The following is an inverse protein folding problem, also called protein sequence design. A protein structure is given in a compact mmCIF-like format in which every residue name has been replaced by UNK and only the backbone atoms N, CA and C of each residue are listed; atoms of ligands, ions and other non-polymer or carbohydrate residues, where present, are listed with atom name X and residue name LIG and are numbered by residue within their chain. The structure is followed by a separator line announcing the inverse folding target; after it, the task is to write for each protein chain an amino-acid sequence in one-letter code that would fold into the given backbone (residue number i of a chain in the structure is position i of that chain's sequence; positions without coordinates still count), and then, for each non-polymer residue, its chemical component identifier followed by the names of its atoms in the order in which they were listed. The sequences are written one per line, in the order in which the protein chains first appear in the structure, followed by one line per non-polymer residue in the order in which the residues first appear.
data_IF_164713084014
#
_entry.id   IF_164713084014
#
_cell.length_a   1.000
_cell.length_b   1.000
_cell.length_c   1.000
_cell.angle_alpha   90.00
_cell.angle_beta   90.00
_cell.angle_gamma   90.00
#
_symmetry.space_group_name_H-M   'P 1'
#
loop_
_entity.id
_entity.type
_entity.pdbx_description
1 polymer ?
#
# COMPACT_ATOMS: atom_id res chain seq x y z
N UNK A 1 1.95 -25.44 7.05
CA UNK A 1 2.52 -24.47 6.62
C UNK A 1 2.66 -24.06 5.29
N UNK A 2 1.98 -23.35 5.08
CA UNK A 2 1.99 -22.77 3.66
C UNK A 2 3.53 -22.27 3.09
N UNK A 3 3.97 -22.62 1.58
CA UNK A 3 5.48 -22.23 1.39
C UNK A 3 4.94 -20.93 0.38
N UNK A 4 5.04 -19.95 0.88
CA UNK A 4 5.18 -19.15 0.41
C UNK A 4 6.87 -18.68 -0.74
N UNK A 5 6.90 -18.54 -2.25
CA UNK A 5 7.91 -18.55 -2.91
C UNK A 5 8.89 -17.30 -2.03
N UNK A 6 10.04 -17.40 -2.01
CA UNK A 6 10.63 -16.55 -0.99
C UNK A 6 11.41 -15.95 -3.01
N UNK A 7 11.33 -14.45 -3.07
CA UNK A 7 11.59 -13.92 -4.30
C UNK A 7 13.28 -13.55 -4.29
N UNK A 8 13.40 -13.52 -5.70
CA UNK A 8 14.97 -13.31 -5.87
C UNK A 8 15.23 -11.60 -5.41
N UNK A 9 15.85 -10.89 -4.56
CA UNK A 9 16.41 -9.82 -4.62
C UNK A 9 15.58 -8.36 -4.65
N UNK A 10 15.31 -8.31 -3.36
CA UNK A 10 14.65 -6.67 -3.18
C UNK A 10 13.10 -6.73 -3.56
N UNK A 11 12.67 -7.81 -4.21
CA UNK A 11 11.12 -7.84 -4.41
C UNK A 11 10.27 -8.43 -3.32
N UNK A 12 8.90 -7.50 -3.25
CA UNK A 12 8.09 -8.18 -2.34
C UNK A 12 7.30 -9.44 -2.69
N UNK A 13 6.96 -10.54 -2.12
CA UNK A 13 6.39 -11.34 -3.06
C UNK A 13 4.85 -11.04 -2.52
N UNK A 14 3.94 -11.21 -3.64
CA UNK A 14 2.50 -10.96 -3.45
C UNK A 14 1.64 -10.83 -2.59
N UNK A 15 1.88 -11.58 -1.36
CA UNK A 15 1.44 -11.58 -0.35
C UNK A 15 1.67 -10.14 0.55
N UNK A 16 2.82 -10.11 0.60
CA UNK A 16 3.18 -9.03 1.41
C UNK A 16 2.52 -7.65 0.63
N UNK A 17 2.52 -7.70 -0.89
CA UNK A 17 1.88 -6.41 -1.34
C UNK A 17 0.44 -6.52 -1.14
N UNK A 18 -0.38 -7.78 -1.11
CA UNK A 18 -2.15 -7.53 -0.87
C UNK A 18 -2.23 -7.29 0.37
N UNK A 19 -1.25 -8.10 1.74
CA UNK A 19 -1.47 -7.54 3.08
C UNK A 19 -0.80 -6.17 3.44
N UNK A 20 -0.37 -5.43 2.24
CA UNK A 20 0.02 -3.44 2.74
C UNK A 20 -1.34 -3.32 2.04
N UNK A 21 -2.14 -3.71 0.85
CA UNK A 21 -2.88 -3.07 0.15
C UNK A 21 -3.94 -3.03 1.16
N UNK A 22 -4.57 -4.33 1.67
CA UNK A 22 -5.73 -4.70 2.85
C UNK A 22 -5.49 -3.72 3.87
N UNK A 23 -4.11 -3.54 4.02
CA UNK A 23 -3.99 -2.60 5.21
C UNK A 23 -4.67 -1.46 5.04
N UNK A 24 -4.67 -0.49 3.83
CA UNK A 24 -5.19 0.87 3.10
C UNK A 24 -6.47 0.62 3.23
N UNK A 25 -7.27 -0.56 2.43
CA UNK A 25 -8.58 -0.57 2.43
C UNK A 25 -9.06 -0.75 4.13
N UNK A 26 -8.63 -1.62 4.93
CA UNK A 26 -9.35 -1.38 6.31
C UNK A 26 -9.00 0.22 6.84
N UNK A 27 -7.72 0.84 6.71
CA UNK A 27 -8.17 2.44 7.17
C UNK A 27 -9.13 3.22 6.40
N UNK A 28 -9.52 2.65 5.24
CA UNK A 28 -10.55 3.34 4.13
C UNK A 28 -12.08 2.66 4.43
N UNK A 29 -12.27 1.56 4.86
CA UNK A 29 -13.30 1.29 5.45
C UNK A 29 -14.57 2.36 5.35
N UNK A 30 -14.48 3.32 6.34
CA UNK A 30 -15.66 4.32 7.44
C UNK A 30 -15.41 5.49 5.59
N UNK A 31 -14.57 5.25 4.76
CA UNK A 31 -14.57 6.77 3.69
C UNK A 31 -16.03 6.68 2.70
N UNK A 32 -16.44 5.37 2.26
CA UNK A 32 -17.47 5.07 1.32
C UNK A 32 -18.51 4.68 1.79
N UNK A 33 -19.29 5.40 1.46
CA UNK A 33 -20.94 5.09 1.78
C UNK A 33 -21.27 3.68 0.96
N UNK A 34 -21.90 2.66 1.35
CA UNK A 34 -22.46 2.07 0.46
C UNK A 34 -23.09 2.44 -0.80
N UNK A 35 -24.22 3.93 -1.17
CA UNK A 35 -24.65 4.52 -2.59
C UNK A 35 -23.21 4.85 -3.21
N UNK A 36 -22.02 5.04 -2.92
CA UNK A 36 -20.74 5.55 -3.64
C UNK A 36 -20.50 4.03 -4.13
N UNK A 37 -20.27 3.13 -3.51
CA UNK A 37 -19.91 1.37 -3.67
C UNK A 37 -21.01 1.23 -5.11
N UNK A 38 -22.23 1.21 -4.86
CA UNK A 38 -23.26 1.10 -6.23
C UNK A 38 -23.27 1.52 -7.25
N UNK A 39 -22.52 3.35 -6.80
CA UNK A 39 -22.92 4.06 -8.18
C UNK A 39 -21.98 4.29 -8.63
N UNK A 40 -20.49 4.07 -8.28
CA UNK A 40 -19.56 4.34 -9.03
C UNK A 40 -18.40 3.49 -8.31
N UNK A 41 -18.54 1.93 -8.82
CA UNK A 41 -17.10 1.28 -8.04
C UNK A 41 -15.89 1.92 -8.33
N UNK A 42 -15.64 2.06 -9.58
CA UNK A 42 -14.25 2.37 -10.13
C UNK A 42 -13.40 3.64 -9.75
N UNK A 43 -14.99 4.42 -9.49
CA UNK A 43 -14.41 5.76 -8.52
C UNK A 43 -13.70 5.04 -7.22
N UNK A 44 -14.82 4.23 -5.76
CA UNK A 44 -13.89 3.57 -5.05
C UNK A 44 -12.94 3.19 -5.23
N UNK A 45 -12.24 2.05 -6.02
CA UNK A 45 -11.25 1.53 -6.36
C UNK A 45 -10.15 2.46 -6.83
N UNK A 46 -10.27 3.43 -7.88
CA UNK A 46 -9.33 4.38 -7.96
C UNK A 46 -8.79 5.39 -7.16
N UNK A 47 -9.81 5.59 -6.05
CA UNK A 47 -9.40 5.82 -4.67
C UNK A 47 -8.75 5.23 -3.68
N UNK A 48 -9.11 3.88 -3.26
CA UNK A 48 -8.18 3.14 -2.88
C UNK A 48 -6.37 3.22 -3.25
N UNK A 49 -6.82 2.81 -4.94
CA UNK A 49 -5.51 2.72 -5.50
C UNK A 49 -4.43 4.46 -5.10
N UNK A 50 -4.77 5.33 -4.91
CA UNK A 50 -4.71 6.33 -4.58
C UNK A 50 -4.29 6.89 -3.16
N UNK A 51 -4.94 6.08 -2.26
CA UNK A 51 -4.75 6.17 -0.93
C UNK A 51 -3.10 5.20 -0.48
N UNK A 52 -3.35 4.41 -0.89
CA UNK A 52 -2.19 3.06 -1.62
C UNK A 52 -0.75 3.69 -1.50
N UNK A 53 -1.16 4.74 -3.05
CA UNK A 53 0.27 5.09 -3.43
C UNK A 53 0.56 6.34 -2.60
N UNK A 54 -0.65 7.08 -2.52
CA UNK A 54 -0.09 8.02 -1.34
C UNK A 54 0.70 7.90 -0.16
N UNK A 55 0.34 6.54 0.42
CA UNK A 55 1.15 5.76 1.54
C UNK A 55 2.47 5.60 1.61
N UNK A 56 2.37 4.90 0.59
CA UNK A 56 3.92 4.07 0.11
C UNK A 56 4.62 4.46 -0.92
N UNK A 57 4.79 5.58 -0.97
CA UNK A 57 5.53 6.66 -2.32
C UNK A 57 6.52 7.60 -1.85
N UNK A 58 6.53 7.95 -0.41
CA UNK A 58 7.12 8.49 -0.08
C UNK A 58 8.74 7.04 0.94
N UNK A 59 9.70 8.66 0.93
CA UNK A 59 10.57 7.28 1.02
C UNK A 59 10.87 6.55 2.54
N UNK A 60 10.08 6.75 3.18
CA UNK A 60 9.89 6.65 4.55
C UNK A 60 8.42 5.80 4.60
N UNK A 61 7.84 5.38 3.16
CA UNK A 61 6.71 5.15 3.44
C UNK A 61 6.28 3.35 3.59
N UNK A 62 7.52 3.00 3.31
CA UNK A 62 7.97 1.27 3.08
C UNK A 62 9.05 1.20 4.09
N UNK A 63 9.22 2.17 5.29
CA UNK A 63 9.98 2.01 6.49
C UNK A 63 9.09 2.05 7.75
N UNK A 64 8.85 0.12 8.02
CA UNK A 64 8.20 0.46 9.65
C UNK A 64 7.60 -0.84 9.23
N UNK A 65 6.74 -1.51 10.20
CA UNK A 65 6.38 -2.48 10.72
C UNK A 65 4.64 -2.60 10.28
N UNK A 66 4.48 -3.46 9.00
CA UNK A 66 2.55 -3.92 9.24
C UNK A 66 3.06 -5.42 10.35
N UNK A 67 1.51 -5.55 11.10
CA UNK A 67 1.21 -6.26 11.41
C UNK A 67 -0.04 -6.63 11.80
N UNK A 68 -1.17 -7.34 11.22
CA UNK A 68 -2.35 -8.14 11.76
C UNK A 68 -2.91 -8.37 12.85
N UNK A 69 -4.06 -8.17 13.41
CA UNK A 69 -4.18 -8.88 14.33
C UNK A 69 -4.57 -10.82 13.95
N UNK A 70 -4.40 -11.34 15.36
CA UNK A 70 -5.06 -12.80 14.92
C UNK A 70 -6.21 -12.83 14.24
N UNK A 71 -6.44 -13.46 13.33
CA UNK A 71 -7.54 -14.22 12.95
C UNK A 71 -8.89 -12.70 12.61
N UNK A 72 -8.09 -11.30 12.75
CA UNK A 72 -8.88 -10.30 12.75
C UNK A 72 -8.32 -9.64 11.30
N UNK A 73 -9.33 -8.47 10.36
CA UNK A 73 -9.27 -7.63 9.70
C UNK A 73 -8.36 -6.83 10.07
N UNK A 74 -8.19 -6.34 11.43
CA UNK A 74 -7.39 -5.67 11.86
C UNK A 74 -6.25 -5.10 11.69
N UNK A 75 -5.29 -4.43 11.38
CA UNK A 75 -3.70 -4.35 11.05
C UNK A 75 -3.55 -2.88 11.22
N UNK A 76 -1.97 -2.75 11.96
CA UNK A 76 -1.68 -1.50 12.36
C UNK A 76 -0.12 -1.62 11.45
N UNK A 77 0.12 -0.42 11.20
CA UNK A 77 1.27 0.00 10.38
C UNK A 77 2.35 1.01 11.28
N UNK A 78 3.40 0.58 11.99
CA UNK A 78 4.18 1.27 12.79
C UNK A 78 5.37 2.06 11.60
N UNK A 79 5.25 3.10 11.63
CA UNK A 79 6.19 3.82 10.92
C UNK A 79 7.87 3.98 11.80
N UNK A 80 9.37 3.33 11.27
CA UNK A 80 9.91 3.93 11.49
C UNK A 80 10.29 5.11 11.21
N UNK A 81 10.88 5.88 12.82
CA UNK A 81 11.79 7.30 12.13
C UNK A 81 12.79 7.52 12.73
N UNK A 82 13.53 6.04 12.53
CA UNK A 82 15.16 6.58 12.67
C UNK A 82 15.65 6.77 11.14
N UNK A 83 16.32 8.26 11.62
CA UNK A 83 17.45 8.84 10.54
C UNK A 83 18.47 8.13 9.34
N UNK A 84 17.95 7.15 8.85
CA UNK A 84 18.38 6.44 8.02
C UNK A 84 18.09 6.85 6.56
N UNK A 85 18.93 7.52 5.85
CA UNK A 85 18.29 8.62 4.79
C UNK A 85 18.53 7.35 3.35
N UNK A 86 18.64 6.51 3.78
CA UNK A 86 19.30 5.47 2.22
C UNK A 86 18.31 3.54 2.71
N UNK A 87 18.00 3.64 3.95
CA UNK A 87 18.02 1.78 4.30
C UNK A 87 15.82 1.78 4.57
N UNK A 88 15.22 1.30 3.85
CA UNK A 88 14.15 0.88 4.41
C UNK A 88 13.93 -0.58 5.24
N UNK A 89 13.38 -0.49 6.10
CA UNK A 89 13.56 -1.84 7.20
C UNK A 89 11.84 -2.24 6.84
N UNK A 90 11.45 -2.84 6.13
CA UNK A 90 10.20 -3.22 5.97
C UNK A 90 10.26 -4.91 6.49
N UNK A 91 9.11 -4.47 7.34
CA UNK A 91 8.43 -6.05 8.06
C UNK A 91 7.23 -6.07 7.60
N UNK A 92 6.88 -7.48 7.29
CA UNK A 92 5.75 -7.17 6.78
C UNK A 92 5.35 -8.47 7.35
N UNK A 93 4.31 -8.92 8.66
CA UNK A 93 4.48 -9.88 9.48
C UNK A 93 3.04 -10.93 8.30
N UNK A 94 3.39 -12.20 8.12
CA UNK A 94 2.32 -13.05 8.08
C UNK A 94 1.10 -13.19 9.34
N UNK A 95 0.03 -13.31 9.18
CA UNK A 95 -0.65 -12.86 10.01
C UNK A 95 -0.99 -14.55 10.86
N UNK A 96 -0.42 -15.27 10.15
CA UNK A 96 -0.89 -16.93 11.03
C UNK A 96 0.43 -17.39 11.28
N UNK A 97 1.91 -16.97 11.12
CA UNK A 97 2.61 -17.64 11.35
C UNK A 97 3.70 -16.39 12.19
N UNK A 98 3.34 -15.28 12.08
CA UNK A 98 4.24 -14.23 12.38
C UNK A 98 5.67 -14.06 11.90
N UNK A 99 6.03 -14.65 10.72
CA UNK A 99 6.87 -14.39 9.88
C UNK A 99 6.98 -13.49 8.74
N UNK A 100 8.27 -12.23 8.68
CA UNK A 100 8.55 -11.47 8.19
C UNK A 100 8.33 -11.80 6.03
N UNK A 101 7.60 -11.57 5.60
CA UNK A 101 7.44 -11.83 4.80
C UNK A 101 8.48 -11.06 3.72
N UNK A 102 8.58 -9.67 4.08
CA UNK A 102 9.43 -8.50 3.64
C UNK A 102 10.70 -9.26 3.59
N UNK A 103 11.52 -9.36 2.65
CA UNK A 103 12.95 -9.55 2.23
C UNK A 103 13.62 -7.91 2.69
N UNK A 104 15.25 -8.10 2.94
CA UNK A 104 15.85 -7.06 2.95
C UNK A 104 16.43 -6.61 1.88
N UNK A 105 15.71 -5.25 1.68
CA UNK A 105 15.62 -4.69 0.54
C UNK A 105 17.20 -3.79 0.48
N UNK A 106 18.37 -3.63 -0.36
CA UNK A 106 19.12 -3.09 -0.81
C UNK A 106 18.65 -1.57 -0.96
N UNK A 107 19.57 -0.39 -0.42
CA UNK A 107 18.87 1.08 -0.79
C UNK A 107 18.76 1.27 -2.32
N UNK A 108 19.53 0.65 -3.36
CA UNK A 108 19.21 0.92 -4.81
C UNK A 108 17.69 0.29 -4.92
N UNK A 109 17.49 -1.09 -4.68
CA UNK A 109 15.76 -1.27 -4.58
C UNK A 109 15.02 -0.73 -4.33
N UNK A 110 15.41 0.15 -3.13
CA UNK A 110 14.47 0.91 -2.67
C UNK A 110 13.99 1.93 -3.14
N UNK A 111 15.08 2.57 -3.67
CA UNK A 111 14.80 3.95 -4.64
C UNK A 111 13.77 3.42 -6.00
N UNK A 112 14.31 2.21 -6.32
CA UNK A 112 14.07 1.75 -7.28
C UNK A 112 12.11 1.61 -7.68
N UNK A 113 11.65 1.13 -6.52
CA UNK A 113 10.34 0.48 -5.70
C UNK A 113 9.71 2.15 -5.83
N UNK A 114 9.87 3.08 -4.92
CA UNK A 114 9.58 4.14 -4.59
C UNK A 114 9.50 4.93 -6.29
N UNK A 115 10.30 5.10 -6.75
CA UNK A 115 10.32 5.37 -7.97
C UNK A 115 9.32 4.91 -9.12
N UNK A 116 9.24 3.28 -9.46
CA UNK A 116 7.86 2.93 -9.85
C UNK A 116 6.78 3.39 -9.16
N UNK A 117 6.19 3.17 -7.97
CA UNK A 117 5.15 3.56 -6.93
C UNK A 117 4.98 4.84 -7.07
N UNK A 118 6.02 5.98 -7.56
CA UNK A 118 5.46 7.26 -7.70
C UNK A 118 5.13 7.39 -9.44
N UNK A 119 6.00 6.86 -10.35
CA UNK A 119 5.26 6.50 -11.97
C UNK A 119 3.97 6.04 -11.65
N UNK A 120 3.41 4.96 -11.37
CA UNK A 120 2.32 4.58 -11.24
C UNK A 120 0.90 5.33 -10.42
N UNK A 121 1.51 6.64 -9.61
CA UNK A 121 0.86 7.65 -8.93
C UNK A 121 0.32 8.23 -10.23
N UNK A 122 1.38 9.27 -10.68
CA UNK A 122 1.26 9.68 -12.00
C UNK A 122 0.25 9.74 -12.88
N UNK A 123 1.05 8.39 -13.06
CA UNK A 123 0.07 7.65 -14.34
C UNK A 123 -2.18 7.35 -13.47
N UNK A 124 -1.98 7.50 -12.61
CA UNK A 124 -3.39 7.40 -11.94
C UNK A 124 -3.77 9.02 -11.80
N UNK A 125 -3.11 9.49 -11.33
CA UNK A 125 -3.99 11.16 -11.65
C UNK A 125 -3.93 11.53 -12.76
N UNK A 126 -2.93 11.10 -13.76
CA UNK A 126 -3.36 11.25 -15.17
C UNK A 126 -4.74 10.48 -15.77
N UNK A 127 -4.65 9.73 -15.52
CA UNK A 127 -6.46 9.06 -15.63
C UNK A 127 -7.46 9.66 -14.89
N UNK A 128 -7.64 9.93 -13.87
CA UNK A 128 -8.44 10.34 -12.74
C UNK A 128 -8.93 11.83 -13.52
N UNK A 129 -7.74 12.56 -14.63
CA UNK A 129 -7.78 14.14 -14.85
C UNK A 129 -8.27 14.13 -16.14
N UNK A 130 -7.96 12.98 -17.15
CA UNK A 130 -8.37 12.12 -18.42
C UNK A 130 -9.30 12.29 -18.94
N UNK A 131 -9.70 10.90 -18.19
CA UNK A 131 -10.96 10.12 -18.05
C UNK A 131 -12.28 9.98 -17.09
N UNK A 132 -13.50 10.32 -17.59
CA UNK A 132 -14.55 9.82 -16.94
C UNK A 132 -14.93 10.26 -15.59
N UNK A 133 -14.37 10.64 -14.94
CA UNK A 133 -14.49 10.50 -13.34
C UNK A 133 -14.68 12.23 -12.20
N UNK A 134 -15.04 12.69 -13.91
CA UNK A 134 -15.06 14.86 -13.23
C UNK A 134 -16.40 14.55 -11.71
N UNK A 135 -16.79 13.88 -11.61
CA UNK A 135 -17.33 13.60 -10.39
C UNK A 135 -16.89 12.71 -9.22
N UNK A 136 -15.91 12.84 -9.28
CA UNK A 136 -14.89 12.25 -8.08
C UNK A 136 -14.07 13.57 -7.59
N UNK A 137 -13.67 14.74 -8.24
CA UNK A 137 -13.27 15.60 -8.01
C UNK A 137 -13.86 16.26 -6.48
N UNK A 138 -15.60 16.28 -6.02
CA UNK A 138 -16.27 16.63 -4.73
C UNK A 138 -15.77 15.70 -3.64
N UNK A 139 -15.02 14.47 -3.56
CA UNK A 139 -15.33 13.48 -2.64
C UNK A 139 -13.64 13.46 -2.07
N UNK A 140 -12.64 14.33 -2.84
CA UNK A 140 -11.34 14.25 -2.27
C UNK A 140 -10.88 15.57 -1.84
N UNK A 141 -12.03 16.85 -1.42
CA UNK A 141 -10.88 18.05 -1.03
C UNK A 141 -11.03 17.96 0.33
N UNK A 142 -9.76 17.95 0.91
CA UNK A 142 -9.80 18.19 2.72
C UNK A 142 -11.22 18.36 3.68
#
# INVERSE_FOLDING_TARGET
MRRIPRMKDGSLPTVAWMLLGMHVCAEQSGCFSPELLSDNPMAAVLSLLSAFFQRYTTVSGLDGKLQFEKGSAVSTFQQSFQKRPCHADLIVLDPESDVNLAPPMSPATHILLVHELLRARSLLKSVMSTGQCQHLHSVFQP
#
